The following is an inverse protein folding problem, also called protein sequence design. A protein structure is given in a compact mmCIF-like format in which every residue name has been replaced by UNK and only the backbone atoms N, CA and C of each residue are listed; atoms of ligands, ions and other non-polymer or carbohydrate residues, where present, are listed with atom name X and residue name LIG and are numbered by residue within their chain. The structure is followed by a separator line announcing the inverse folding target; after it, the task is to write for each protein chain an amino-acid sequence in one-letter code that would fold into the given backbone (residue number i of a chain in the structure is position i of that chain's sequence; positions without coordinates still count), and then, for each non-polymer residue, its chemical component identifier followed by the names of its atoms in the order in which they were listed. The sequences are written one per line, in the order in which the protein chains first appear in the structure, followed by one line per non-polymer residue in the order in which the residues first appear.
data_IF_683761949862
#
_entry.id   IF_683761949862
#
_cell.length_a   1.000
_cell.length_b   1.000
_cell.length_c   1.000
_cell.angle_alpha   90.00
_cell.angle_beta   90.00
_cell.angle_gamma   90.00
#
_symmetry.space_group_name_H-M   'P 1'
#
loop_
_entity.id
_entity.type
_entity.pdbx_description
1 polymer ?
#
# COMPACT_ATOMS: atom_id res chain seq x y z
N UNK A 1 -17.32 -11.06 -0.94
CA UNK A 1 -15.97 -11.15 -0.19
C UNK A 1 -15.92 -9.69 0.39
N UNK A 2 -15.10 -9.40 1.79
CA UNK A 2 -14.96 -8.54 2.30
C UNK A 2 -13.30 -8.20 2.83
N UNK A 3 -12.35 -7.47 1.83
CA UNK A 3 -10.89 -7.57 1.72
C UNK A 3 -10.32 -6.18 2.73
N UNK A 4 -11.74 -5.92 3.30
CA UNK A 4 -10.79 -4.35 4.35
C UNK A 4 -12.35 -4.12 5.14
N UNK A 5 -12.01 -3.66 6.20
CA UNK A 5 -12.96 -3.07 7.10
C UNK A 5 -12.46 -1.84 7.77
N UNK A 6 -12.93 -0.58 8.06
CA UNK A 6 -12.67 0.61 8.79
C UNK A 6 -13.21 0.77 9.58
N UNK A 7 -13.60 1.13 10.88
CA UNK A 7 -13.95 1.42 12.16
C UNK A 7 -15.27 2.49 11.18
N UNK A 8 -15.89 3.55 12.14
CA UNK A 8 -17.27 3.82 11.80
C UNK A 8 -16.12 5.43 11.93
N UNK A 9 -15.02 5.96 12.78
CA UNK A 9 -14.40 6.78 12.67
C UNK A 9 -13.31 6.89 11.35
N UNK A 10 -13.24 6.03 10.80
CA UNK A 10 -12.29 6.15 9.38
C UNK A 10 -10.74 6.21 10.23
N UNK A 11 -10.49 6.16 10.91
CA UNK A 11 -8.98 6.16 11.79
C UNK A 11 -8.47 4.44 12.31
N UNK A 12 -9.28 3.60 11.88
CA UNK A 12 -8.81 1.96 12.24
C UNK A 12 -9.21 1.28 10.70
N UNK A 13 -8.31 0.77 9.66
CA UNK A 13 -8.40 -0.03 8.67
C UNK A 13 -7.60 -1.23 8.79
N UNK A 14 -8.41 -2.19 8.86
CA UNK A 14 -8.37 -3.71 8.48
C UNK A 14 -8.28 -4.22 7.04
N UNK A 15 -6.80 -4.62 6.68
CA UNK A 15 -7.15 -5.27 5.29
C UNK A 15 -6.57 -6.74 5.04
N UNK A 16 -7.10 -7.49 4.40
CA UNK A 16 -6.82 -9.03 4.16
C UNK A 16 -6.04 -9.25 2.58
N UNK A 17 -5.62 -8.23 2.07
CA UNK A 17 -4.28 -8.02 1.65
C UNK A 17 -3.57 -7.11 2.61
N UNK A 18 -1.69 -8.06 2.62
CA UNK A 18 -0.92 -7.55 2.95
C UNK A 18 -0.17 -6.09 2.36
N UNK A 19 -0.40 -4.93 2.23
CA UNK A 19 -0.24 -4.17 1.70
C UNK A 19 1.49 -3.90 2.47
N UNK A 20 1.94 -3.67 3.35
CA UNK A 20 2.98 -4.07 3.84
C UNK A 20 3.88 -5.06 3.37
N UNK A 21 3.85 -6.15 2.97
CA UNK A 21 4.50 -6.75 2.04
C UNK A 21 4.99 -6.72 0.68
N UNK A 22 4.44 -5.77 -0.30
CA UNK A 22 5.08 -5.09 -1.33
C UNK A 22 4.75 -3.57 -1.35
N UNK A 23 5.64 -3.08 -0.30
CA UNK A 23 6.38 -2.10 -0.20
C UNK A 23 7.53 -1.63 -1.20
N UNK A 24 8.25 -2.56 -1.48
CA UNK A 24 9.32 -2.31 -2.45
C UNK A 24 8.62 -3.22 -3.90
N UNK A 25 8.90 -2.74 -5.19
CA UNK A 25 8.97 -3.12 -6.38
C UNK A 25 9.10 -4.68 -6.71
N UNK A 26 10.38 -4.71 -5.77
CA UNK A 26 10.76 -6.16 -5.74
C UNK A 26 10.37 -7.57 -4.72
N UNK A 27 9.11 -7.06 -4.39
CA UNK A 27 8.72 -7.88 -3.39
C UNK A 27 6.67 -7.95 -3.79
N UNK A 28 7.09 -8.06 -5.27
CA UNK A 28 5.68 -7.87 -6.70
C UNK A 28 6.04 -9.42 -6.98
N UNK A 29 5.15 -10.38 -7.35
CA UNK A 29 5.48 -11.60 -7.60
C UNK A 29 6.31 -11.76 -9.06
N UNK A 30 5.51 -10.51 -9.66
CA UNK A 30 6.35 -10.59 -11.38
C UNK A 30 7.16 -9.82 -10.93
N UNK A 31 8.16 -9.02 -10.49
CA UNK A 31 8.99 -8.05 -10.52
C UNK A 31 10.34 -8.58 -11.35
N UNK A 32 10.31 -9.48 -11.57
CA UNK A 32 10.90 -10.26 -12.11
C UNK A 32 10.83 -9.92 -13.86
N UNK A 33 9.88 -10.56 -14.41
CA UNK A 33 9.35 -9.75 -15.57
C UNK A 33 9.14 -8.20 -16.07
N UNK A 34 8.42 -7.59 -15.07
CA UNK A 34 8.39 -6.14 -14.68
C UNK A 34 9.98 -5.64 -15.49
N UNK A 35 11.05 -6.10 -14.58
CA UNK A 35 12.36 -5.64 -14.74
C UNK A 35 13.05 -5.97 -15.96
N UNK A 36 12.70 -7.12 -16.67
CA UNK A 36 13.20 -7.11 -18.31
C UNK A 36 12.22 -6.55 -19.10
N UNK A 37 11.05 -6.01 -18.80
CA UNK A 37 10.60 -4.82 -19.72
C UNK A 37 10.71 -3.56 -19.50
N UNK A 38 11.38 -3.64 -18.31
CA UNK A 38 11.82 -1.92 -18.34
C UNK A 38 10.57 -1.27 -18.07
N UNK A 39 9.68 -1.72 -17.00
CA UNK A 39 8.05 -1.40 -16.35
C UNK A 39 8.20 -1.60 -15.07
N UNK A 40 9.81 -1.65 -14.42
CA UNK A 40 10.06 -2.17 -12.55
C UNK A 40 9.34 -1.13 -12.52
N UNK A 41 8.18 -0.70 -11.28
CA UNK A 41 7.98 0.91 -10.72
C UNK A 41 8.60 1.04 -9.59
N UNK A 42 8.71 2.59 -9.41
CA UNK A 42 10.26 2.92 -8.47
C UNK A 42 9.88 2.68 -6.55
N UNK A 43 8.24 1.84 -6.49
CA UNK A 43 7.65 1.50 -5.49
C UNK A 43 6.73 0.68 -5.55
N UNK A 44 6.97 0.01 -4.72
CA UNK A 44 5.48 -1.18 -4.38
C UNK A 44 4.17 -1.19 -4.39
N UNK A 45 3.27 -1.09 -4.63
CA UNK A 45 1.89 -0.85 -4.95
C UNK A 45 1.52 -0.66 -3.62
N UNK A 46 1.93 -1.38 -2.50
CA UNK A 46 1.42 -1.36 -1.39
C UNK A 46 1.90 -0.19 -0.30
N UNK A 47 2.42 0.95 -1.22
CA UNK A 47 3.14 2.30 -0.28
C UNK A 47 1.67 3.17 -0.53
N UNK A 48 1.09 3.07 -1.29
CA UNK A 48 -0.26 4.10 -1.49
C UNK A 48 -0.93 4.32 -0.23
N UNK A 49 -1.16 2.84 0.50
CA UNK A 49 -1.96 2.94 1.87
C UNK A 49 -1.19 4.01 3.01
N UNK A 50 0.00 3.92 2.91
CA UNK A 50 0.62 4.27 3.98
C UNK A 50 1.11 5.86 3.58
N UNK A 51 1.08 5.99 2.37
CA UNK A 51 1.11 7.69 2.09
C UNK A 51 -0.28 8.38 2.69
N UNK A 52 -1.45 7.71 2.10
CA UNK A 52 -2.57 8.25 2.59
C UNK A 52 -2.77 8.43 4.08
N UNK A 53 -2.06 7.26 4.86
CA UNK A 53 -2.05 7.77 6.34
C UNK A 53 -1.51 9.29 7.31
N UNK A 54 -0.09 8.55 6.36
CA UNK A 54 0.85 9.97 6.76
C UNK A 54 0.01 11.52 6.07
N UNK A 55 -0.17 11.38 5.50
CA UNK A 55 -0.82 13.17 4.91
C UNK A 55 -2.37 13.18 5.79
N UNK A 56 -3.22 12.17 6.08
CA UNK A 56 -4.16 12.58 6.91
C UNK A 56 -3.59 12.59 8.33
N UNK A 57 -2.46 12.02 8.87
CA UNK A 57 -2.38 12.61 10.21
C UNK A 57 -1.71 13.44 10.01
N UNK A 58 -0.97 14.02 9.29
CA UNK A 58 -0.45 15.41 9.23
C UNK A 58 -1.44 16.65 8.79
N UNK A 59 -2.71 16.39 8.49
CA UNK A 59 -3.60 17.36 7.88
C UNK A 59 -4.25 17.50 9.33
N UNK A 60 -4.60 16.38 9.90
CA UNK A 60 -5.77 16.62 11.28
C UNK A 60 -5.55 16.27 12.72
N UNK A 61 -4.19 15.97 13.04
CA UNK A 61 -3.51 15.40 13.60
C UNK A 61 -2.25 16.45 14.38
N UNK A 62 -1.99 17.09 13.79
CA UNK A 62 -1.35 18.28 14.16
C UNK A 62 -1.82 19.58 14.61
#
# INVERSE_FOLDING_TARGET
DIAGICDETGRIFGLMPHPEAVLSPFNAPDWQTQKLEGKLPEWGEGRIIFENAVAFAAENLG
#
